data_IF_228145668018
#
_entry.id   IF_228145668018
#
_cell.length_a   1.000
_cell.length_b   1.000
_cell.length_c   1.000
_cell.angle_alpha   90.00
_cell.angle_beta   90.00
_cell.angle_gamma   90.00
#
_symmetry.space_group_name_H-M   'P 1'
#
loop_
_entity.id
_entity.type
_entity.pdbx_description
1 polymer ?
#
# COMPACT_ATOMS: atom_id res chain seq x y z
N UNK A 1 28.28 -19.47 -29.84
CA UNK A 1 26.74 -18.83 -30.22
C UNK A 1 27.00 -17.18 -31.16
N UNK A 2 27.01 -17.08 -31.85
CA UNK A 2 26.99 -15.58 -32.60
C UNK A 2 25.69 -14.93 -31.18
N UNK A 3 26.75 -13.85 -30.86
CA UNK A 3 25.61 -12.94 -29.63
C UNK A 3 25.00 -12.29 -30.49
N UNK A 4 25.49 -11.99 -32.01
CA UNK A 4 24.12 -11.36 -32.96
C UNK A 4 22.73 -12.15 -33.06
N UNK A 5 23.40 -13.39 -33.11
CA UNK A 5 21.75 -14.00 -33.69
C UNK A 5 21.51 -14.39 -32.47
N UNK A 6 21.69 -14.53 -31.10
CA UNK A 6 20.63 -14.60 -30.19
C UNK A 6 20.13 -13.38 -29.86
N UNK A 7 20.85 -12.41 -29.98
CA UNK A 7 20.03 -11.20 -29.81
C UNK A 7 18.74 -10.97 -30.96
N UNK A 8 19.06 -11.22 -31.98
CA UNK A 8 18.08 -11.28 -33.10
C UNK A 8 16.40 -12.16 -33.26
N UNK A 9 16.72 -13.39 -32.58
CA UNK A 9 16.03 -14.45 -31.90
C UNK A 9 15.57 -14.30 -30.63
N UNK A 10 16.05 -13.64 -29.58
CA UNK A 10 15.32 -13.06 -29.00
C UNK A 10 14.57 -11.64 -29.29
N UNK A 11 14.99 -10.77 -29.55
CA UNK A 11 13.95 -9.56 -30.91
C UNK A 11 12.52 -10.49 -31.45
N UNK A 12 12.48 -11.49 -32.33
CA UNK A 12 11.79 -11.87 -32.65
C UNK A 12 10.59 -12.89 -31.45
N UNK A 13 10.99 -13.07 -30.83
CA UNK A 13 10.14 -13.46 -29.68
C UNK A 13 9.40 -12.81 -29.42
N UNK A 14 9.96 -11.47 -28.69
CA UNK A 14 9.40 -10.32 -27.84
C UNK A 14 8.64 -9.40 -29.05
N UNK A 15 8.59 -9.59 -30.20
CA UNK A 15 7.86 -8.56 -31.26
C UNK A 15 6.30 -10.12 -31.72
N UNK A 16 6.61 -11.16 -31.40
CA UNK A 16 5.66 -12.29 -31.54
C UNK A 16 4.91 -12.30 -30.21
N UNK A 17 5.26 -11.75 -29.44
CA UNK A 17 4.59 -11.66 -27.85
C UNK A 17 3.48 -10.43 -27.94
N UNK A 18 4.41 -9.60 -28.61
CA UNK A 18 3.54 -8.06 -28.60
C UNK A 18 2.41 -8.76 -29.42
N UNK A 19 2.29 -9.04 -30.79
CA UNK A 19 1.60 -9.45 -31.60
C UNK A 19 0.62 -10.06 -31.29
N UNK A 20 0.60 -11.08 -30.30
CA UNK A 20 -0.20 -11.70 -29.28
C UNK A 20 -1.12 -10.99 -28.44
N UNK A 21 -0.21 -10.33 -27.94
CA UNK A 21 -1.17 -9.21 -26.96
C UNK A 21 -2.03 -8.54 -27.65
N UNK A 22 -1.81 -7.67 -28.47
CA UNK A 22 -3.02 -6.84 -29.36
C UNK A 22 -3.28 -7.25 -30.04
N UNK A 23 -3.50 -8.78 -30.33
CA UNK A 23 -4.47 -9.55 -30.88
C UNK A 23 -5.51 -10.19 -30.26
N UNK A 24 -5.33 -10.43 -29.11
CA UNK A 24 -5.88 -11.38 -28.33
C UNK A 24 -6.18 -10.77 -26.14
N UNK A 25 -5.49 -9.77 -26.24
CA UNK A 25 -5.84 -9.48 -24.89
C UNK A 25 -6.64 -7.69 -25.41
N UNK A 26 -7.38 -7.35 -26.10
CA UNK A 26 -8.26 -6.33 -26.12
C UNK A 26 -9.28 -6.26 -25.40
N UNK A 27 -9.98 -5.43 -24.78
CA UNK A 27 -11.14 -5.56 -23.91
C UNK A 27 -12.16 -5.24 -24.91
N UNK A 28 -13.22 -6.35 -24.71
CA UNK A 28 -14.40 -6.08 -25.11
C UNK A 28 -15.24 -4.38 -24.77
N UNK A 29 -16.04 -4.36 -25.59
CA UNK A 29 -16.71 -2.96 -25.57
C UNK A 29 -17.76 -3.19 -24.51
N UNK A 30 -18.05 -2.31 -23.19
CA UNK A 30 -19.36 -2.59 -22.39
C UNK A 30 -20.24 -2.63 -22.74
N UNK A 31 -21.51 -3.11 -22.45
CA UNK A 31 -22.65 -3.41 -22.53
C UNK A 31 -23.65 -2.91 -21.30
N UNK A 32 -24.77 -2.43 -21.53
CA UNK A 32 -25.36 -1.89 -19.96
C UNK A 32 -25.47 -3.07 -19.25
N UNK A 33 -25.58 -3.56 -18.24
CA UNK A 33 -25.63 -5.12 -17.43
C UNK A 33 -24.40 -5.50 -17.05
N UNK A 34 -23.51 -5.22 -17.67
CA UNK A 34 -22.48 -6.11 -17.95
C UNK A 34 -21.65 -6.33 -16.95
N UNK A 35 -20.93 -7.10 -15.95
CA UNK A 35 -20.30 -7.07 -14.92
C UNK A 35 -19.10 -5.41 -14.47
N UNK A 36 -19.81 -5.09 -13.74
CA UNK A 36 -18.83 -3.71 -13.52
C UNK A 36 -17.97 -4.43 -12.08
N UNK A 37 -16.70 -4.77 -12.38
CA UNK A 37 -15.45 -4.66 -11.09
C UNK A 37 -15.09 -3.83 -10.42
N UNK A 38 -14.99 -3.89 -8.90
CA UNK A 38 -14.29 -2.60 -8.40
C UNK A 38 -12.69 -2.04 -8.58
N UNK A 39 -12.30 -3.12 -9.51
CA UNK A 39 -10.58 -3.50 -9.80
C UNK A 39 -10.50 -4.28 -10.73
N UNK A 40 -9.69 -4.13 -11.24
CA UNK A 40 -9.18 -4.95 -12.44
C UNK A 40 -7.53 -4.43 -12.91
N UNK A 41 -6.68 -5.40 -13.45
CA UNK A 41 -5.29 -5.12 -14.09
C UNK A 41 -5.72 -4.24 -15.48
N UNK A 42 -4.93 -3.05 -15.52
CA UNK A 42 -5.21 -2.66 -17.01
C UNK A 42 -3.45 -2.37 -17.11
N UNK A 43 -3.22 -3.21 -18.76
CA UNK A 43 -2.65 -3.57 -19.01
C UNK A 43 -2.13 -3.36 -20.80
N UNK A 44 -1.11 -3.29 -21.04
CA UNK A 44 -0.77 -3.52 -22.97
C UNK A 44 0.17 -4.03 -23.31
N UNK A 45 0.90 -4.73 -24.14
CA UNK A 45 1.71 -5.63 -24.49
C UNK A 45 3.28 -5.48 -24.01
N UNK A 46 3.77 -3.93 -23.31
CA UNK A 46 4.20 -3.92 -22.37
C UNK A 46 4.68 -4.58 -21.36
N UNK A 47 3.48 -4.88 -20.29
CA UNK A 47 3.96 -5.88 -19.06
C UNK A 47 4.10 -7.08 -20.11
N UNK A 48 3.81 -7.71 -20.84
CA UNK A 48 3.82 -9.12 -21.62
C UNK A 48 5.01 -8.81 -21.95
N UNK A 49 6.11 -8.25 -22.85
CA UNK A 49 7.51 -8.03 -23.72
C UNK A 49 8.06 -8.19 -22.48
N UNK A 50 7.79 -6.89 -21.50
CA UNK A 50 8.89 -7.34 -20.38
C UNK A 50 9.09 -8.24 -19.43
N UNK A 51 7.69 -8.71 -19.55
CA UNK A 51 8.11 -10.08 -18.90
C UNK A 51 8.78 -11.31 -19.52
N UNK A 52 8.44 -11.77 -21.15
CA UNK A 52 8.80 -12.76 -21.46
C UNK A 52 10.59 -12.44 -21.62
N UNK A 53 10.63 -10.76 -21.43
CA UNK A 53 12.59 -10.41 -21.86
C UNK A 53 13.39 -10.79 -20.62
N UNK A 54 12.49 -10.77 -19.36
CA UNK A 54 13.01 -11.11 -17.98
C UNK A 54 12.71 -12.60 -18.01
N UNK A 55 12.05 -13.21 -18.46
CA UNK A 55 12.36 -14.95 -18.45
C UNK A 55 13.21 -15.33 -19.86
N UNK A 56 13.50 -14.94 -20.83
CA UNK A 56 14.18 -15.35 -21.49
C UNK A 56 16.01 -15.12 -21.00
N UNK A 57 16.05 -14.09 -19.86
CA UNK A 57 17.60 -13.74 -19.49
C UNK A 57 17.64 -14.86 -18.30
N UNK A 58 16.26 -15.32 -17.79
CA UNK A 58 16.62 -16.46 -16.51
C UNK A 58 17.20 -15.97 -15.61
N UNK A 59 17.38 -14.88 -15.28
CA UNK A 59 18.00 -14.43 -14.03
C UNK A 59 16.99 -15.18 -12.45
N UNK A 60 16.01 -14.41 -12.94
CA UNK A 60 14.89 -15.12 -11.33
C UNK A 60 15.02 -14.52 -10.78
N UNK A 61 15.70 -14.26 -9.84
CA UNK A 61 15.92 -12.97 -8.81
C UNK A 61 15.63 -11.33 -8.73
N UNK A 62 16.07 -11.01 -7.98
CA UNK A 62 16.01 -9.79 -8.33
C UNK A 62 17.46 -9.02 -8.87
N UNK A 63 17.16 -8.16 -9.99
CA UNK A 63 18.20 -7.78 -11.32
C UNK A 63 17.93 -6.65 -11.74
N UNK A 64 17.93 -7.12 -13.38
CA UNK A 64 17.95 -5.53 -13.62
C UNK A 64 16.79 -4.73 -13.98
N UNK A 65 15.87 -5.53 -13.86
CA UNK A 65 14.60 -4.50 -13.52
C UNK A 65 14.08 -4.36 -12.36
N UNK A 66 14.55 -5.24 -11.23
CA UNK A 66 14.37 -4.44 -9.74
C UNK A 66 15.08 -3.66 -9.64
N UNK A 67 16.46 -3.00 -9.87
CA UNK A 67 17.20 -1.72 -10.36
C UNK A 67 16.54 -0.70 -10.87
N UNK A 68 16.24 -1.51 -12.18
CA UNK A 68 15.69 0.10 -12.77
C UNK A 68 13.93 0.06 -11.88
N UNK A 69 13.26 -0.56 -11.42
CA UNK A 69 12.14 -0.48 -10.62
C UNK A 69 12.24 0.35 -9.39
N UNK A 70 13.17 0.20 -8.52
CA UNK A 70 13.74 0.98 -7.23
C UNK A 70 14.46 1.95 -7.55
N UNK A 71 14.68 2.48 -8.77
CA UNK A 71 15.10 3.72 -9.09
C UNK A 71 14.42 4.72 -10.02
N UNK A 72 13.17 4.07 -10.65
CA UNK A 72 12.45 4.78 -11.61
C UNK A 72 11.18 5.05 -10.18
N UNK A 73 10.80 4.14 -9.63
CA UNK A 73 9.86 4.49 -8.61
C UNK A 73 10.49 5.33 -7.70
N UNK A 74 11.57 5.79 -7.01
CA UNK A 74 12.80 6.55 -6.30
C UNK A 74 12.21 7.99 -6.71
N UNK A 75 12.69 8.20 -8.03
CA UNK A 75 11.95 9.45 -9.03
C UNK A 75 10.99 9.70 -9.01
N UNK A 76 10.15 9.29 -9.44
CA UNK A 76 8.59 9.73 -9.48
C UNK A 76 8.23 9.79 -7.98
N UNK A 77 8.77 9.39 -6.51
CA UNK A 77 8.05 9.55 -5.48
C UNK A 77 9.38 11.03 -4.72
N UNK A 78 10.01 10.93 -6.03
CA UNK A 78 11.18 11.96 -5.13
C UNK A 78 11.73 11.53 -3.60
N UNK A 79 12.44 10.29 -3.90
CA UNK A 79 13.03 9.45 -2.25
C UNK A 79 14.47 9.31 -2.77
N UNK A 80 14.80 9.47 -1.81
CA UNK A 80 16.71 8.52 -1.77
C UNK A 80 16.70 7.68 -1.96
N UNK A 81 15.61 6.30 -1.08
CA UNK A 81 16.03 5.06 -1.31
C UNK A 81 14.89 4.22 -1.21
N UNK A 82 14.71 3.48 -2.15
CA UNK A 82 13.34 2.31 -2.63
C UNK A 82 14.02 0.64 -2.37
N UNK A 83 13.18 0.00 -1.78
CA UNK A 83 13.62 -1.54 -1.31
C UNK A 83 12.31 -1.89 -2.12
N UNK A 84 12.64 -2.59 -2.91
CA UNK A 84 11.41 -3.95 -3.94
C UNK A 84 11.00 -4.97 -2.84
N UNK A 85 9.77 -5.23 -2.16
CA UNK A 85 9.40 -6.42 -1.76
C UNK A 85 8.40 -7.56 -2.28
N UNK A 86 8.15 -8.38 -1.72
CA UNK A 86 7.22 -9.72 -2.84
C UNK A 86 5.56 -8.97 -1.91
N UNK A 87 5.48 -8.11 -1.77
CA UNK A 87 3.82 -7.92 -1.00
C UNK A 87 3.75 -6.31 -0.70
N UNK A 88 2.93 -5.62 -0.09
CA UNK A 88 2.42 -4.33 0.43
C UNK A 88 2.56 -5.03 2.01
N UNK A 89 1.84 -5.78 2.09
CA UNK A 89 1.91 -6.79 4.00
C UNK A 89 3.18 -6.95 4.28
N UNK A 90 4.58 -7.58 3.94
CA UNK A 90 5.57 -7.61 3.78
C UNK A 90 6.40 -5.97 3.75
N UNK A 91 6.05 -4.98 2.94
CA UNK A 91 6.45 -3.88 2.82
C UNK A 91 6.10 -3.19 4.64
N UNK A 92 4.65 -3.35 4.82
CA UNK A 92 4.38 -2.37 6.07
C UNK A 92 4.91 -3.55 7.31
N UNK A 93 5.18 -5.06 7.28
CA UNK A 93 6.40 -5.88 7.98
C UNK A 93 7.90 -5.22 8.44
N UNK A 94 8.03 -5.10 6.86
CA UNK A 94 9.60 -4.81 7.48
C UNK A 94 10.23 -2.90 7.41
N UNK A 95 9.26 -2.60 7.20
CA UNK A 95 8.92 -0.98 7.32
C UNK A 95 8.82 -1.22 9.00
N UNK A 96 8.09 -1.38 9.86
CA UNK A 96 7.97 -1.40 11.00
C UNK A 96 8.94 -2.56 11.75
N UNK A 97 9.47 -3.81 11.67
CA UNK A 97 10.40 -4.11 11.78
C UNK A 97 12.22 -3.24 11.66
N UNK A 98 12.17 -2.81 10.82
CA UNK A 98 13.49 -1.36 10.50
C UNK A 98 13.26 -0.84 12.10
N UNK A 99 12.22 -0.29 12.53
CA UNK A 99 12.24 0.94 13.54
C UNK A 99 12.31 -0.12 15.18
N UNK A 100 12.83 -1.22 14.84
CA UNK A 100 13.14 -2.24 16.32
C UNK A 100 14.37 -2.29 16.13
N UNK A 101 15.23 -1.88 14.86
CA UNK A 101 16.39 -2.31 15.02
C UNK A 101 17.42 -1.77 15.99
N UNK A 102 18.43 -2.44 16.79
CA UNK A 102 19.36 -2.02 17.78
C UNK A 102 20.02 -0.72 17.14
N UNK A 103 20.31 -0.48 16.07
CA UNK A 103 21.55 0.78 15.57
C UNK A 103 20.38 2.14 15.45
N UNK A 104 19.06 1.67 15.65
CA UNK A 104 18.27 2.99 16.61
C UNK A 104 18.63 3.27 17.73
N UNK A 105 19.48 2.74 18.63
CA UNK A 105 19.29 3.20 19.93
C UNK A 105 18.38 3.47 20.67
N UNK A 106 18.17 4.14 21.60
CA UNK A 106 16.76 4.36 22.57
C UNK A 106 15.70 4.76 21.35
N UNK A 107 15.94 5.11 20.39
CA UNK A 107 14.36 5.49 19.78
C UNK A 107 14.17 3.91 18.79
N UNK A 108 14.75 2.89 19.08
CA UNK A 108 14.22 1.56 18.80
C UNK A 108 12.70 1.14 19.57
N UNK A 109 12.05 0.55 18.85
CA UNK A 109 10.43 0.24 19.17
C UNK A 109 11.17 -1.06 19.65
N UNK A 110 10.55 -1.13 21.33
CA UNK A 110 10.63 -2.47 22.04
C UNK A 110 9.38 -3.12 22.05
N UNK A 111 8.90 -4.61 22.44
CA UNK A 111 8.18 -5.22 22.73
C UNK A 111 7.38 -4.30 24.38
N UNK A 112 6.12 -4.06 23.78
CA UNK A 112 5.45 -3.28 24.99
C UNK A 112 5.31 -2.39 24.42
N UNK A 113 5.84 -1.65 23.74
CA UNK A 113 5.81 0.36 23.67
C UNK A 113 4.47 0.14 22.43
N UNK A 114 4.35 1.36 22.63
CA UNK A 114 2.67 1.57 21.87
C UNK A 114 3.13 2.74 20.74
N UNK A 115 2.29 1.85 19.51
CA UNK A 115 2.23 2.38 18.21
C UNK A 115 0.68 3.00 17.80
N UNK A 116 0.54 4.14 17.82
CA UNK A 116 -1.02 4.60 17.88
C UNK A 116 -1.07 4.03 16.24
N UNK A 117 -2.62 3.99 16.20
CA UNK A 117 -3.07 3.50 14.69
C UNK A 117 -4.43 3.78 14.90
N UNK A 118 -5.38 3.12 13.92
CA UNK A 118 -6.56 3.32 13.60
C UNK A 118 -7.09 1.60 13.47
N UNK A 119 -8.51 1.35 13.97
CA UNK A 119 -8.95 0.12 13.38
C UNK A 119 -10.10 -0.23 12.35
N UNK A 120 -10.30 1.18 11.73
CA UNK A 120 -11.10 0.93 10.51
C UNK A 120 -10.18 1.28 9.62
N UNK A 121 -9.54 -0.06 8.95
CA UNK A 121 -8.06 -0.31 8.09
C UNK A 121 -7.78 -1.77 7.22
N UNK A 122 -7.03 -1.92 7.01
CA UNK A 122 -6.40 -3.50 6.17
C UNK A 122 -5.48 -3.79 7.96
N UNK A 123 -6.40 -5.00 7.90
CA UNK A 123 -5.24 -6.19 8.19
C UNK A 123 -3.57 -5.80 8.66
N UNK A 124 -3.19 -5.97 7.49
CA UNK A 124 -1.37 -5.88 7.57
C UNK A 124 -0.91 -4.42 7.62
N UNK A 125 -1.55 -3.65 8.14
CA UNK A 125 -1.17 -2.03 8.43
C UNK A 125 -1.03 -2.38 10.12
N UNK A 126 -2.12 -3.22 11.11
CA UNK A 126 -1.66 -3.69 12.63
C UNK A 126 -0.60 -4.62 12.91
N UNK A 127 -1.26 -5.96 11.51
CA UNK A 127 -0.34 -7.19 11.90
C UNK A 127 1.24 -7.17 12.46
N UNK A 128 2.10 -6.41 11.73
CA UNK A 128 3.33 -6.26 12.32
C UNK A 128 3.77 -6.13 13.19
N UNK A 129 3.21 -4.77 14.06
CA UNK A 129 3.24 -4.58 15.78
C UNK A 129 3.06 -5.64 16.70
N UNK A 130 1.69 -6.40 16.41
CA UNK A 130 1.33 -7.27 17.19
C UNK A 130 2.33 -8.35 17.00
N UNK A 131 2.72 -9.09 15.78
CA UNK A 131 3.20 -10.12 15.72
C UNK A 131 5.12 -9.93 16.81
N UNK A 132 5.26 -8.77 16.25
CA UNK A 132 6.77 -8.17 17.11
C UNK A 132 6.67 -8.17 18.66
N UNK A 133 5.13 -7.74 19.58
CA UNK A 133 4.63 -7.69 20.68
C UNK A 133 4.57 -6.15 20.89
N UNK A 134 4.42 -5.24 20.32
CA UNK A 134 4.00 -4.01 20.46
C UNK A 134 2.65 -3.74 20.67
N UNK A 135 2.70 -2.63 21.78
CA UNK A 135 0.71 -2.45 21.63
C UNK A 135 -0.14 -1.43 20.47
N UNK A 136 -0.90 -1.73 19.74
CA UNK A 136 -1.77 -1.15 18.96
C UNK A 136 -2.25 -0.38 19.71
N UNK A 137 -2.58 1.38 19.54
CA UNK A 137 -3.24 2.08 20.60
C UNK A 137 -4.59 2.53 19.25
N UNK A 138 -5.56 1.94 19.21
CA UNK A 138 -6.70 2.51 18.10
C UNK A 138 -7.19 3.92 18.77
N UNK A 139 -7.44 4.82 18.12
CA UNK A 139 -8.05 5.84 17.97
C UNK A 139 -9.00 5.89 16.99
N UNK A 140 -10.05 6.22 17.01
CA UNK A 140 -11.13 6.53 15.91
C UNK A 140 -11.33 7.13 14.89
N UNK A 141 -11.68 7.27 13.90
CA UNK A 141 -11.57 7.46 12.58
C UNK A 141 -12.86 8.93 12.70
N UNK A 142 -12.65 9.58 11.36
CA UNK A 142 -13.84 10.67 11.25
C UNK A 142 -14.90 10.35 9.66
N UNK A 143 -15.92 10.41 9.64
CA UNK A 143 -16.31 10.36 8.43
C UNK A 143 -16.88 11.58 8.31
N UNK A 144 -16.59 12.56 6.79
CA UNK A 144 -16.64 11.80 5.85
C UNK A 144 -14.92 11.23 4.92
N UNK A 145 -14.23 11.75 5.56
CA UNK A 145 -12.49 11.74 5.23
C UNK A 145 -12.09 10.21 5.25
N UNK A 146 -12.30 9.11 6.22
CA UNK A 146 -12.53 7.64 6.71
C UNK A 146 -11.20 7.72 6.66
N UNK A 147 -10.67 8.69 7.70
CA UNK A 147 -8.80 8.59 8.21
C UNK A 147 -9.23 8.86 9.47
N UNK A 148 -7.72 8.71 10.51
CA UNK A 148 -7.61 9.14 11.49
C UNK A 148 -8.26 10.62 12.61
N UNK A 149 -8.87 10.39 13.52
CA UNK A 149 -9.22 11.63 14.04
C UNK A 149 -8.18 12.21 14.67
N UNK A 150 -7.11 12.59 14.57
CA UNK A 150 -7.09 14.06 15.13
C UNK A 150 -6.42 14.22 16.64
N UNK A 151 -7.97 14.56 16.59
CA UNK A 151 -8.02 15.19 17.76
C UNK A 151 -7.82 14.29 19.10
N UNK A 152 -7.61 13.50 18.78
CA UNK A 152 -7.86 11.99 19.75
C UNK A 152 -6.07 11.51 20.19
N UNK A 153 -5.14 12.41 19.09
CA UNK A 153 -3.87 12.07 19.34
C UNK A 153 -3.30 12.31 20.58
N UNK A 154 -3.40 13.13 21.41
CA UNK A 154 -3.08 13.75 22.45
C UNK A 154 -3.41 12.93 23.68
N UNK A 155 -4.30 12.24 23.79
CA UNK A 155 -5.09 11.44 24.61
C UNK A 155 -4.33 9.96 24.45
N UNK A 156 -4.16 9.71 22.97
CA UNK A 156 -3.28 8.41 23.10
C UNK A 156 -2.22 8.26 23.42
N UNK A 157 -1.71 9.29 23.62
CA UNK A 157 0.13 9.49 24.13
C UNK A 157 0.22 8.62 25.14
N UNK A 158 1.14 8.01 25.08
CA UNK A 158 2.14 7.43 26.88
C UNK A 158 3.44 7.93 26.70
N UNK A 159 3.95 7.65 27.88
CA UNK A 159 5.72 7.45 28.18
C UNK A 159 6.14 6.45 26.91
N UNK A 160 5.06 5.21 26.97
CA UNK A 160 5.73 4.08 25.87
C UNK A 160 4.82 4.49 24.89
N UNK A 161 4.80 5.35 23.91
CA UNK A 161 3.97 5.37 23.05
C UNK A 161 5.56 5.75 22.04
N UNK A 162 6.04 5.01 20.49
CA UNK A 162 7.17 5.21 20.08
C UNK A 162 7.18 5.44 18.71
N UNK A 163 5.77 5.57 17.58
CA UNK A 163 5.35 5.72 16.77
C UNK A 163 4.17 5.72 16.05
N UNK A 164 3.63 6.66 15.17
CA UNK A 164 2.27 6.15 14.25
C UNK A 164 2.39 5.80 13.42
N UNK A 165 1.74 4.62 13.08
CA UNK A 165 1.56 3.75 11.52
C UNK A 165 0.25 3.54 11.49
N UNK A 166 -0.13 4.19 10.22
CA UNK A 166 -1.11 4.28 9.55
C UNK A 166 -1.81 4.55 8.31
N UNK A 167 -2.97 3.99 7.37
CA UNK A 167 -2.90 3.98 6.21
C UNK A 167 -3.55 5.36 5.76
N UNK A 168 -3.05 5.73 4.29
CA UNK A 168 -3.75 6.71 3.54
C UNK A 168 -5.23 5.94 2.77
N UNK A 169 -6.44 6.11 3.70
CA UNK A 169 -7.48 4.95 3.80
C UNK A 169 -7.98 5.36 2.40
N UNK A 170 -7.90 4.24 1.28
CA UNK A 170 -8.61 4.35 -0.21
C UNK A 170 -7.98 5.40 -1.31
N UNK A 171 -6.77 5.71 -0.25
CA UNK A 171 -6.05 6.88 -1.85
C UNK A 171 -6.63 8.09 -0.90
N UNK A 172 -7.08 8.57 -0.30
CA UNK A 172 -7.57 9.64 1.07
C UNK A 172 -6.28 10.20 1.72
N UNK A 173 -5.11 10.96 1.59
CA UNK A 173 -4.47 11.30 2.46
C UNK A 173 -5.06 11.50 3.90
N UNK A 174 -4.73 10.77 5.21
CA UNK A 174 -5.00 11.33 6.37
C UNK A 174 -4.32 12.99 6.52
N UNK A 175 -4.78 13.67 7.60
CA UNK A 175 -4.25 15.01 7.95
C UNK A 175 -2.80 14.97 8.68
N UNK A 176 -1.75 14.64 7.56
CA UNK A 176 -0.31 14.50 7.69
C UNK A 176 0.02 15.74 8.20
N UNK A 177 -0.58 17.16 8.35
CA UNK A 177 0.36 18.43 8.83
C UNK A 177 -0.03 18.17 10.46
N UNK A 178 -1.39 17.48 10.46
CA UNK A 178 -1.14 17.03 12.12
C UNK A 178 -0.58 16.20 12.64
N UNK A 179 -0.71 14.84 11.87
CA UNK A 179 -0.11 13.88 12.88
C UNK A 179 1.85 13.84 12.39
N UNK A 180 2.13 14.63 11.71
CA UNK A 180 3.97 14.90 11.72
C UNK A 180 3.99 16.03 12.37
N UNK A 181 3.47 17.13 12.80
CA UNK A 181 3.22 17.95 13.93
C UNK A 181 3.49 17.22 15.40
N UNK A 182 2.69 16.35 15.39
CA UNK A 182 2.52 15.53 16.87
C UNK A 182 3.21 14.23 16.96
N UNK A 183 3.91 13.54 15.82
CA UNK A 183 4.87 13.40 15.52
C UNK A 183 6.62 13.72 16.04
N UNK A 184 6.63 14.77 15.68
CA UNK A 184 7.60 15.65 15.49
C UNK A 184 8.11 16.33 17.20
N UNK A 185 6.80 16.35 17.46
CA UNK A 185 6.40 17.16 18.91
C UNK A 185 6.90 16.26 19.50
N UNK A 186 6.90 14.75 19.85
CA UNK A 186 6.99 14.03 20.59
C UNK A 186 8.00 12.97 20.47
N UNK A 187 8.57 12.92 19.52
CA UNK A 187 9.67 12.49 18.91
C UNK A 187 9.44 11.05 18.42
N UNK A 188 7.76 10.76 17.82
CA UNK A 188 7.82 9.60 17.70
C UNK A 188 7.99 9.40 16.12
N UNK A 189 8.31 7.92 15.18
CA UNK A 189 8.20 7.64 14.62
C UNK A 189 6.85 7.60 13.83
N UNK A 190 7.15 7.93 12.30
CA UNK A 190 5.81 7.97 11.62
C UNK A 190 6.26 7.36 10.21
N UNK A 191 5.42 6.15 10.42
CA UNK A 191 5.00 5.08 8.69
C UNK A 191 3.84 5.39 8.01
N UNK A 192 4.24 5.82 6.80
CA UNK A 192 2.97 6.10 5.83
C UNK A 192 2.49 4.71 5.41
N UNK A 193 1.46 4.19 5.41
CA UNK A 193 1.15 2.89 4.81
C UNK A 193 0.48 3.37 3.73
N UNK A 194 1.15 3.19 2.37
CA UNK A 194 0.59 4.23 1.21
C UNK A 194 0.17 2.82 0.25
N UNK A 195 -0.48 1.78 0.54
CA UNK A 195 -0.36 0.64 -0.38
C UNK A 195 -1.74 1.37 -1.25
N UNK A 196 -2.18 1.98 -0.89
CA UNK A 196 -3.69 2.02 -1.40
C UNK A 196 -3.64 3.96 -1.79
N UNK A 197 -2.38 4.44 -2.02
CA UNK A 197 -2.40 5.67 -1.98
C UNK A 197 -1.12 6.25 -2.95
N UNK A 198 -0.89 4.97 -4.16
CA UNK A 198 0.21 5.36 -4.65
C UNK A 198 -0.19 6.32 -6.01
N UNK A 199 0.38 8.01 -5.61
CA UNK A 199 0.18 9.30 -6.60
C UNK A 199 -0.65 10.16 -5.88
N UNK A 200 -1.23 9.89 -4.52
CA UNK A 200 -2.02 11.07 -4.14
C UNK A 200 -0.64 11.95 -3.67
N UNK A 201 -0.78 13.27 -3.38
CA UNK A 201 -0.48 14.25 -3.09
C UNK A 201 -0.81 14.87 -1.83
N UNK A 202 0.03 15.57 -0.89
CA UNK A 202 -0.49 16.63 -0.01
C UNK A 202 0.40 17.99 0.42
N UNK A 203 0.35 18.83 0.49
CA UNK A 203 0.84 20.11 0.73
C UNK A 203 0.81 20.24 2.20
N UNK A 204 2.24 20.23 2.49
CA UNK A 204 2.91 20.27 3.61
C UNK A 204 3.98 21.46 3.91
N UNK A 205 3.59 22.59 4.90
CA UNK A 205 4.87 23.64 4.30
C UNK A 205 4.85 24.22 3.58
N UNK A 206 4.09 24.46 2.46
CA UNK A 206 3.69 25.00 1.53
C UNK A 206 4.54 24.06 0.36
N UNK A 207 4.94 23.58 0.28
CA UNK A 207 5.40 21.94 -0.94
C UNK A 207 3.98 21.05 -0.98
N UNK A 208 4.36 20.68 -2.36
CA UNK A 208 3.55 19.99 -2.59
C UNK A 208 4.22 18.24 -2.68
N UNK A 209 4.29 17.07 -1.77
CA UNK A 209 4.54 15.98 -1.78
C UNK A 209 4.05 14.84 -2.01
N UNK A 210 4.13 13.77 -2.20
CA UNK A 210 3.90 12.13 -2.37
C UNK A 210 3.65 11.73 -1.00
N UNK A 211 2.46 11.20 -1.14
CA UNK A 211 1.93 10.85 0.05
C UNK A 211 3.22 9.44 0.20
N UNK A 212 3.69 9.14 1.88
CA UNK A 212 4.27 8.03 1.86
C UNK A 212 5.96 8.42 2.05
N UNK A 213 5.76 10.03 1.92
CA UNK A 213 7.42 10.92 1.65
C UNK A 213 7.63 11.64 3.20
N UNK A 214 6.44 11.87 3.49
CA UNK A 214 6.61 13.11 4.75
C UNK A 214 7.24 12.24 5.93
N UNK A 215 6.87 10.94 6.77
CA UNK A 215 7.14 10.54 7.26
C UNK A 215 8.69 10.01 7.15
N UNK A 216 9.18 8.76 8.30
CA UNK A 216 10.11 8.19 8.18
C UNK A 216 10.20 7.23 7.08
N UNK A 217 9.29 6.37 7.21
CA UNK A 217 9.50 5.37 5.93
C UNK A 217 7.63 5.36 5.63
N UNK A 218 7.76 4.96 4.24
CA UNK A 218 6.48 4.82 3.60
C UNK A 218 6.71 3.35 3.30
N UNK A 219 5.37 2.55 2.40
CA UNK A 219 4.70 1.56 1.91
C UNK A 219 3.92 1.47 0.85
N UNK A 220 4.25 0.75 -0.18
CA UNK A 220 3.72 0.53 -1.56
C UNK A 220 3.01 -0.77 -1.54
N UNK A 221 1.78 -1.25 -2.32
CA UNK A 221 1.69 -2.37 -2.40
C UNK A 221 1.33 -2.89 -4.37
N UNK A 222 1.98 -3.56 -4.94
CA UNK A 222 1.20 -4.08 -6.32
C UNK A 222 0.67 -5.21 -6.70
N UNK A 223 -0.55 -5.38 -5.54
CA UNK A 223 -1.44 -6.26 -6.09
C UNK A 223 -2.16 -6.20 -6.98
N UNK A 224 -2.92 -6.86 -7.53
CA UNK A 224 -4.05 -6.20 -8.93
C UNK A 224 -5.18 -5.27 -8.42
N UNK A 225 -5.63 -5.08 -8.01
CA UNK A 225 -6.80 -4.01 -7.65
C UNK A 225 -6.22 -2.66 -7.14
N UNK A 226 -4.38 -2.59 -7.39
CA UNK A 226 -4.20 -1.44 -6.69
C UNK A 226 -3.68 0.09 -8.30
N UNK A 227 -2.68 0.72 -7.59
CA UNK A 227 -2.72 1.58 -8.70
C UNK A 227 -1.60 1.16 -10.17
N UNK A 228 -1.23 0.62 -9.75
CA UNK A 228 0.02 -0.51 -10.48
C UNK A 228 0.15 -1.93 -10.01
N UNK A 229 0.71 -2.68 -10.96
CA UNK A 229 0.59 -4.56 -10.46
C UNK A 229 1.53 -5.38 -10.71
N UNK A 230 2.11 -6.00 -10.22
CA UNK A 230 3.23 -6.88 -10.38
C UNK A 230 2.45 -8.26 -10.27
N UNK A 231 1.14 -8.73 -10.29
CA UNK A 231 0.70 -9.67 -9.77
C UNK A 231 1.25 -9.58 -8.58
N UNK A 232 1.99 -9.97 -7.44
CA UNK A 232 2.27 -10.12 -6.07
C UNK A 232 3.71 -8.80 -6.29
N UNK A 233 3.24 -7.60 -5.55
CA UNK A 233 4.91 -6.98 -5.14
C UNK A 233 4.44 -5.84 -4.24
N UNK A 234 5.44 -5.14 -3.59
CA UNK A 234 5.02 -4.17 -2.94
C UNK A 234 6.55 -3.04 -2.73
N UNK A 235 6.82 -2.24 -1.71
CA UNK A 235 7.83 -1.89 -2.33
C UNK A 235 7.87 -0.37 -0.57
N UNK A 236 9.13 -0.68 -0.05
CA UNK A 236 9.34 0.18 1.58
C UNK A 236 10.22 1.33 0.64
N UNK A 237 10.00 2.49 1.19
CA UNK A 237 11.24 3.70 0.68
C UNK A 237 10.90 4.64 1.86
N UNK A 238 12.18 5.49 1.78
CA UNK A 238 12.81 6.42 3.23
C UNK A 238 13.70 7.03 2.22
N UNK A 239 13.81 8.43 3.06
CA UNK A 239 14.73 9.28 3.17
C UNK A 239 16.34 9.36 3.94
N UNK A 240 15.95 7.91 4.66
CA UNK A 240 17.38 8.08 5.69
C UNK A 240 18.25 7.13 5.65
N UNK A 241 19.38 7.07 5.02
CA UNK A 241 20.18 5.75 4.87
C UNK A 241 20.50 5.41 5.85
N UNK A 242 20.16 5.09 7.18
CA UNK A 242 20.48 4.25 8.49
C UNK A 242 18.77 3.20 7.91
N UNK A 243 17.90 3.93 8.12
CA UNK A 243 16.29 3.10 7.61
C UNK A 243 16.71 2.15 6.75
N UNK A 244 17.19 2.83 5.40
CA UNK A 244 16.86 2.21 4.51
C UNK A 244 18.72 0.70 4.77
N UNK A 245 19.61 1.32 5.59
CA UNK A 245 20.57 -0.12 5.43
C UNK A 245 19.61 -1.20 6.32
N UNK A 246 19.04 -0.69 7.34
CA UNK A 246 18.13 -1.63 8.17
C UNK A 246 17.27 -2.32 7.45
N UNK A 247 16.40 -1.51 6.80
CA UNK A 247 15.28 -2.30 5.95
C UNK A 247 15.82 -3.40 4.97
N UNK A 248 16.87 -3.05 4.32
CA UNK A 248 17.83 -4.10 3.76
C UNK A 248 18.49 -5.27 4.49
N UNK A 249 18.78 -5.20 5.11
CA UNK A 249 18.69 -5.99 6.10
C UNK A 249 18.12 -6.89 6.46
N UNK A 250 16.65 -6.68 6.78
CA UNK A 250 15.62 -7.14 7.61
C UNK A 250 14.95 -8.18 6.58
N UNK A 251 14.93 -7.40 5.25
CA UNK A 251 14.48 -7.95 3.81
C UNK A 251 15.75 -9.15 3.29
N UNK A 252 16.77 -9.49 3.77
CA UNK A 252 17.58 -10.15 3.06
C UNK A 252 18.37 -10.88 4.10
N UNK A 253 17.64 -11.76 4.54
CA UNK A 253 18.07 -12.97 5.54
C UNK A 253 18.38 -12.21 6.84
N UNK A 254 18.36 -10.50 7.35
CA UNK A 254 18.97 -10.64 8.02
C UNK A 254 20.48 -9.78 8.31
N UNK A 255 21.00 -10.36 6.91
CA UNK A 255 22.73 -10.13 6.91
C UNK A 255 22.91 -9.24 6.95
N UNK A 256 24.24 -8.52 7.50
CA UNK A 256 24.64 -7.31 8.03
C UNK A 256 25.58 -7.06 6.42
N UNK A 257 26.08 -7.71 5.52
CA UNK A 257 26.50 -7.56 4.29
C UNK A 257 25.58 -7.35 3.38
N UNK A 258 26.44 -5.25 2.78
CA UNK A 258 24.88 -4.88 1.79
C UNK A 258 25.71 -5.52 0.77
N UNK A 259 26.20 -6.55 0.31
CA UNK A 259 26.28 -6.60 -1.33
C UNK A 259 25.38 -7.24 -1.97
N UNK A 260 25.02 -6.73 -2.93
CA UNK A 260 24.35 -7.04 -3.88
C UNK A 260 23.92 -8.63 -4.25
N UNK A 261 23.12 -9.70 -4.86
CA UNK A 261 23.27 -10.73 -5.64
C UNK A 261 24.08 -11.22 -6.26
N UNK A 262 25.05 -11.88 -6.47
CA UNK A 262 25.97 -12.17 -7.87
C UNK A 262 27.63 -11.71 -7.33
N UNK A 263 27.53 -10.56 -6.37
CA UNK A 263 28.69 -9.56 -6.52
C UNK A 263 28.90 -10.04 -4.77
N UNK A 264 30.64 -10.16 -4.56
CA UNK A 264 31.11 -10.70 -3.57
C UNK A 264 31.99 -9.44 -3.18
N UNK A 265 32.45 -9.52 -1.83
CA UNK A 265 33.49 -7.98 -1.27
C UNK A 265 33.01 -6.69 -1.55
N UNK A 266 32.17 -6.72 -2.47
CA UNK A 266 31.64 -5.02 -2.57
C UNK A 266 32.16 -3.93 -1.41
N UNK A 267 31.76 -4.68 -0.25
CA UNK A 267 32.42 -3.97 0.95
C UNK A 267 33.40 -3.96 1.54
N UNK A 268 34.19 -4.89 0.81
CA UNK A 268 36.17 -5.24 1.45
C UNK A 268 36.39 -5.57 2.82
N UNK A 269 35.21 -6.12 3.31
CA UNK A 269 34.99 -7.09 4.70
C UNK A 269 34.80 -7.79 4.59
N UNK A 270 35.03 -8.81 3.62
CA UNK A 270 34.39 -10.15 3.32
C UNK A 270 34.98 -11.27 4.83
N UNK A 271 36.74 -10.78 5.23
CA UNK A 271 37.00 -11.62 5.97
C UNK A 271 38.29 -11.33 7.19
N UNK A 272 38.13 -9.85 6.87
CA UNK A 272 39.08 -8.83 7.86
C UNK A 272 38.59 -8.62 9.26
N UNK A 273 37.58 -9.28 9.84
CA UNK A 273 36.65 -8.73 11.12
C UNK A 273 36.55 -10.08 11.66
N UNK A 274 36.47 -10.00 12.83
CA UNK A 274 35.70 -10.39 13.79
C UNK A 274 33.89 -10.15 14.22
N UNK A 275 32.55 -10.93 14.47
CA UNK A 275 31.64 -10.48 14.16
C UNK A 275 30.89 -10.93 15.25
N UNK A 276 30.98 -10.23 16.80
CA UNK A 276 30.23 -11.37 17.86
C UNK A 276 30.92 -12.28 17.86
N UNK A 277 30.48 -13.28 18.41
CA UNK A 277 31.27 -14.50 18.97
C UNK A 277 31.53 -14.94 17.66
N UNK A 278 31.57 -14.51 16.43
CA UNK A 278 32.14 -15.97 15.53
C UNK A 278 33.43 -15.63 15.44
N UNK A 279 34.09 -16.66 14.84
CA UNK A 279 35.78 -16.66 14.11
C UNK A 279 35.75 -15.60 13.79
N UNK A 280 37.05 -15.05 14.24
CA UNK A 280 37.74 -14.08 13.07
C UNK A 280 38.06 -14.48 11.44
N UNK A 281 37.34 -13.46 10.67
CA UNK A 281 37.50 -13.98 9.03
C UNK A 281 36.37 -14.98 8.82
N UNK A 282 35.16 -14.72 9.24
CA UNK A 282 33.28 -15.61 8.77
C UNK A 282 33.19 -15.13 7.81
N UNK A 283 33.06 -15.45 6.86
CA UNK A 283 32.43 -14.82 5.50
C UNK A 283 31.50 -13.76 5.98
N UNK A 284 31.74 -12.50 5.69
CA UNK A 284 30.43 -11.69 5.78
C UNK A 284 29.24 -11.29 5.24
N UNK A 285 28.98 -12.47 4.04
CA UNK A 285 27.74 -12.61 3.76
C UNK A 285 26.59 -13.78 4.09
N UNK A 286 27.38 -14.33 5.24
CA UNK A 286 27.05 -15.34 6.64
C UNK A 286 26.82 -14.44 7.87
N UNK A 287 27.24 -13.33 8.01
CA UNK A 287 26.77 -12.66 9.54
C UNK A 287 25.55 -12.22 9.52
N UNK A 288 24.76 -12.64 10.13
CA UNK A 288 23.37 -11.60 10.43
C UNK A 288 23.46 -10.60 11.67
N UNK A 289 23.04 -9.55 11.59
CA UNK A 289 23.03 -8.51 12.54
C UNK A 289 21.30 -8.36 12.97
N UNK A 290 20.39 -8.79 12.31
CA UNK A 290 19.04 -8.92 12.65
C UNK A 290 18.18 -10.36 12.04
N UNK A 291 17.09 -10.21 12.96
CA UNK A 291 16.18 -11.45 12.73
C UNK A 291 15.38 -11.36 11.68
N UNK A 292 16.52 -11.51 10.44
CA UNK A 292 15.52 -11.00 8.93
C UNK A 292 14.59 -12.05 8.29
N UNK A 293 14.19 -11.85 7.12
CA UNK A 293 13.31 -12.35 6.04
C UNK A 293 13.69 -12.84 5.14
N UNK A 294 12.91 -13.47 4.11
CA UNK A 294 13.80 -13.44 2.96
C UNK A 294 11.79 -12.68 1.63
N UNK A 295 11.80 -11.71 1.97
CA UNK A 295 11.06 -11.04 1.30
C UNK A 295 11.24 -10.17 -0.21
N UNK A 296 12.44 -10.89 -0.49
CA UNK A 296 12.80 -9.90 -2.18
C UNK A 296 11.51 -10.55 -3.32
N UNK A 297 11.29 -9.78 -4.25
CA UNK A 297 10.52 -9.79 -5.09
C UNK A 297 11.27 -10.09 -6.19
N UNK A 298 10.91 -11.13 -7.30
CA UNK A 298 12.05 -11.86 -8.46
C UNK A 298 11.89 -10.39 -9.59
N UNK A 299 12.66 -10.56 -10.37
CA UNK A 299 13.11 -9.95 -11.33
C UNK A 299 11.61 -9.91 -12.46
N UNK A 300 11.05 -10.76 -12.24
CA UNK A 300 9.76 -11.30 -13.41
C UNK A 300 8.81 -10.65 -12.81
N UNK A 301 8.51 -10.46 -11.94
CA UNK A 301 7.70 -9.42 -10.94
C UNK A 301 7.81 -7.99 -11.28
N UNK A 302 9.13 -8.02 -10.98
CA UNK A 302 9.54 -6.61 -10.90
C UNK A 302 9.42 -5.84 -12.66
N UNK A 303 9.66 -6.53 -13.68
CA UNK A 303 9.57 -6.40 -15.36
C UNK A 303 7.86 -5.94 -15.35
N UNK A 304 7.28 -6.31 -15.05
CA UNK A 304 5.74 -6.02 -14.86
C UNK A 304 5.64 -4.52 -14.64
N UNK A 305 6.54 -4.43 -13.22
CA UNK A 305 6.21 -3.07 -12.67
C UNK A 305 6.80 -1.96 -13.06
N UNK A 306 8.00 -2.18 -13.95
CA UNK A 306 8.86 -1.40 -15.03
C UNK A 306 7.65 -1.13 -16.29
N UNK A 307 7.15 -1.88 -16.87
CA UNK A 307 5.55 -1.43 -17.52
C UNK A 307 4.98 -0.50 -16.67
N UNK A 308 4.40 -1.17 -15.51
CA UNK A 308 3.20 0.16 -15.19
C UNK A 308 3.17 1.25 -14.61
N UNK A 309 4.73 1.41 -13.64
CA UNK A 309 5.48 2.61 -13.54
C UNK A 309 4.84 3.51 -14.54
N UNK A 310 5.62 3.48 -15.96
CA UNK A 310 4.97 4.60 -16.78
C UNK A 310 3.80 5.00 -17.45
N UNK A 311 2.43 4.06 -16.86
CA UNK A 311 2.12 4.19 -16.93
C UNK A 311 0.72 4.77 -15.91
N UNK A 312 1.36 4.83 -14.79
CA UNK A 312 1.26 5.88 -13.36
C UNK A 312 0.36 6.96 -13.09
N UNK A 313 1.32 7.75 -13.91
CA UNK A 313 0.44 9.04 -14.00
C UNK A 313 -1.07 8.96 -14.63
N UNK A 314 -0.93 8.87 -15.97
CA UNK A 314 -2.56 8.26 -16.48
C UNK A 314 -3.36 7.78 -15.90
N UNK A 315 -2.87 6.24 -14.90
CA UNK A 315 -4.46 5.82 -14.06
C UNK A 315 -4.45 6.63 -12.62
N UNK A 316 -3.41 7.73 -12.22
CA UNK A 316 -3.67 8.58 -11.26
C UNK A 316 -5.17 9.50 -11.79
N UNK A 317 -5.06 10.46 -12.94
CA UNK A 317 -6.01 11.15 -13.71
C UNK A 317 -7.00 10.53 -13.85
N UNK A 318 -7.32 9.16 -14.51
CA UNK A 318 -8.08 8.62 -14.81
C UNK A 318 -9.05 7.91 -13.82
N UNK A 319 -8.44 8.09 -12.44
CA UNK A 319 -9.52 7.18 -10.99
C UNK A 319 -9.74 9.24 -10.88
N UNK A 320 -9.40 9.92 -10.55
CA UNK A 320 -9.48 11.02 -10.36
C UNK A 320 -10.54 12.06 -10.92
N UNK A 321 -11.00 11.15 -12.33
CA UNK A 321 -11.75 11.61 -13.22
C UNK A 321 -13.09 10.96 -13.03
N UNK A 322 -12.91 9.35 -12.96
CA UNK A 322 -14.44 8.33 -12.55
C UNK A 322 -14.90 9.17 -11.14
N UNK A 323 -13.79 9.44 -10.33
CA UNK A 323 -14.56 9.44 -8.85
C UNK A 323 -15.21 10.98 -9.15
N UNK A 324 -14.20 11.94 -9.79
CA UNK A 324 -15.44 13.55 -9.55
C UNK A 324 -16.61 13.30 -10.37
N UNK A 325 -16.97 12.01 -11.82
CA UNK A 325 -17.86 11.99 -12.02
C UNK A 325 -19.14 11.27 -11.52
N UNK A 326 -18.20 10.08 -10.44
CA UNK A 326 -19.46 9.45 -10.01
C UNK A 326 -20.12 9.98 -8.81
N UNK A 327 -19.19 10.77 -8.28
CA UNK A 327 -19.49 11.87 -7.04
C UNK A 327 -20.91 13.19 -7.72
N UNK A 328 -20.42 13.41 -8.75
CA UNK A 328 -21.25 14.89 -9.42
C UNK A 328 -22.58 13.86 -9.31
N UNK A 329 -22.87 12.71 -10.26
CA UNK A 329 -23.80 11.97 -9.95
C UNK A 329 -24.76 11.64 -9.44
N UNK A 330 -24.32 11.47 -8.37
CA UNK A 330 -24.48 11.45 -6.63
C UNK A 330 -25.20 12.05 -5.72
N UNK A 331 -24.79 13.47 -6.32
CA UNK A 331 -24.95 14.99 -4.90
C UNK A 331 -26.93 15.04 -4.71
N UNK A 332 -27.38 14.35 -5.65
CA UNK A 332 -28.80 14.24 -5.36
C UNK A 332 -29.70 12.98 -4.61
N UNK A 333 -28.61 12.36 -4.00
CA UNK A 333 -29.12 11.58 -3.46
C UNK A 333 -28.04 11.78 -2.07
N UNK A 334 -27.71 13.14 -1.73
CA UNK A 334 -27.07 13.07 -0.24
C UNK A 334 -28.03 13.11 0.99
N UNK A 335 -29.08 13.19 0.94
CA UNK A 335 -29.82 12.84 2.02
C UNK A 335 -30.06 11.59 2.43
N UNK A 336 -29.64 10.55 1.63
CA UNK A 336 -29.61 8.84 1.88
C UNK A 336 -28.15 8.34 2.24
N UNK A 337 -26.81 9.25 1.31
CA UNK A 337 -25.89 9.04 1.61
C UNK A 337 -25.13 9.92 2.07
N UNK A 338 -23.92 9.61 2.39
CA UNK A 338 -22.83 10.30 3.26
C UNK A 338 -21.72 10.26 2.00
N UNK A 339 -21.68 11.10 1.10
CA UNK A 339 -20.24 10.89 0.37
C UNK A 339 -18.86 11.30 0.43
N UNK A 340 -18.09 10.95 -0.10
CA UNK A 340 -16.36 11.57 0.73
C UNK A 340 -15.91 12.44 -0.06
N UNK A 341 -15.06 12.95 1.15
CA UNK A 341 -14.72 13.84 1.24
C UNK A 341 -12.74 14.35 1.43
N UNK A 342 -12.46 14.42 0.57
CA UNK A 342 -10.76 14.33 0.38
C UNK A 342 -10.20 15.51 1.81
N UNK A 343 -9.50 15.24 2.57
CA UNK A 343 -8.38 15.68 3.21
C UNK A 343 -8.60 17.43 3.02
N UNK A 344 -8.20 17.91 3.67
CA UNK A 344 -7.58 19.43 3.43
C UNK A 344 -6.03 19.37 2.75
N UNK A 345 -6.02 20.27 1.66
CA UNK A 345 -4.60 20.24 1.55
C UNK A 345 -4.03 18.97 0.51
N UNK A 346 -5.01 17.94 0.48
CA UNK A 346 -4.85 17.09 -0.55
C UNK A 346 -5.04 17.30 -1.90
N UNK A 347 -4.19 16.18 -2.78
CA UNK A 347 -5.17 15.86 -3.82
C UNK A 347 -4.88 14.05 -4.33
N UNK A 348 -6.24 13.62 -3.51
CA UNK A 348 -5.86 12.06 -3.72
C UNK A 348 -6.11 11.09 -5.00
N UNK A 349 -5.53 10.52 -5.12
CA UNK A 349 -5.04 9.61 -6.44
C UNK A 349 -6.24 7.95 -5.72
N UNK A 350 -7.47 8.25 -5.84
CA UNK A 350 -8.56 7.14 -5.39
C UNK A 350 -8.45 5.64 -6.13
N UNK A 351 -8.23 5.35 -4.51
CA UNK A 351 -8.53 3.56 -4.54
C UNK A 351 -9.36 3.24 -4.88
N UNK A 352 -10.87 3.76 -4.45
CA UNK A 352 -11.95 3.11 -4.54
C UNK A 352 -13.26 4.37 -4.04
N UNK A 353 -14.15 4.42 -4.44
CA UNK A 353 -15.26 5.46 -4.04
C UNK A 353 -16.01 4.62 -2.92
N UNK A 354 -15.56 5.41 -1.51
CA UNK A 354 -16.52 4.89 -0.14
C UNK A 354 -17.78 5.70 -0.01
N UNK A 355 -18.67 5.32 0.56
CA UNK A 355 -20.36 5.74 0.72
C UNK A 355 -20.80 5.05 1.92
N UNK A 356 -20.87 6.12 2.78
CA UNK A 356 -21.78 5.79 4.07
C UNK A 356 -23.47 5.63 4.10
N UNK A 357 -24.24 4.78 4.06
CA UNK A 357 -25.65 4.69 4.10
C UNK A 357 -26.17 5.82 5.54
N UNK A 358 -27.10 6.48 5.42
CA UNK A 358 -27.71 7.03 6.37
C UNK A 358 -28.38 6.34 7.25
N UNK A 359 -28.85 6.86 8.39
CA UNK A 359 -29.59 5.65 9.31
C UNK A 359 -31.02 5.26 8.93
N UNK A 360 -32.01 5.51 7.74
CA UNK A 360 -32.91 5.17 7.31
C UNK A 360 -32.59 4.21 6.05
N UNK A 361 -31.33 3.67 5.47
CA UNK A 361 -31.06 3.27 4.60
C UNK A 361 -30.19 1.97 5.24
N UNK A 362 -30.96 0.66 4.33
CA UNK A 362 -30.17 -0.43 4.84
C UNK A 362 -28.88 -0.53 4.24
N UNK A 363 -27.83 -0.39 4.02
CA UNK A 363 -26.41 -1.27 3.89
C UNK A 363 -26.25 -2.61 2.89
N UNK A 364 -27.24 -3.37 3.63
CA UNK A 364 -27.09 -4.91 3.53
C UNK A 364 -27.57 -4.56 2.08
N UNK A 365 -29.05 -4.31 2.09
CA UNK A 365 -30.09 -4.33 0.85
C UNK A 365 -29.71 -3.13 -0.15
N UNK A 366 -28.66 -2.39 -0.45
CA UNK A 366 -27.82 -1.67 -0.99
C UNK A 366 -27.25 -2.22 -1.39
N UNK A 367 -26.59 -2.76 -1.09
CA UNK A 367 -25.07 -3.67 -1.52
C UNK A 367 -25.58 -5.33 -2.30
N UNK A 368 -26.73 -6.05 -2.10
CA UNK A 368 -27.68 -6.60 -2.39
C UNK A 368 -27.58 -6.20 -3.73
N UNK A 369 -28.57 -5.27 -3.76
CA UNK A 369 -29.18 -4.55 -5.06
C UNK A 369 -28.04 -4.12 -6.15
N UNK A 370 -26.89 -4.12 -5.60
CA UNK A 370 -25.80 -3.10 -6.33
C UNK A 370 -25.43 -4.29 -6.91
N UNK A 371 -24.90 -5.59 -6.35
CA UNK A 371 -24.64 -6.97 -6.80
C UNK A 371 -25.48 -7.87 -7.71
N UNK A 372 -26.59 -7.48 -7.23
CA UNK A 372 -27.55 -8.16 -8.50
C UNK A 372 -27.59 -7.56 -9.99
N UNK A 373 -27.42 -6.14 -9.81
CA UNK A 373 -27.05 -5.36 -11.10
C UNK A 373 -25.92 -5.34 -11.86
N UNK A 374 -25.41 -6.18 -10.90
CA UNK A 374 -23.29 -6.59 -11.55
C UNK A 374 -22.65 -5.48 -11.37
N UNK A 375 -23.09 -4.48 -10.23
CA UNK A 375 -22.07 -3.23 -9.45
C UNK A 375 -21.75 -4.01 -8.37
N UNK A 376 -20.32 -4.61 -8.33
CA UNK A 376 -19.42 -5.04 -7.27
C UNK A 376 -19.10 -4.01 -6.52
N UNK A 377 -19.02 -4.69 -5.28
CA UNK A 377 -19.01 -3.77 -4.49
C UNK A 377 -17.89 -4.51 -3.11
N UNK A 378 -17.95 -3.55 -2.63
CA UNK A 378 -16.54 -4.53 -0.86
C UNK A 378 -16.63 -3.02 -0.17
N UNK A 379 -17.29 -3.85 1.34
CA UNK A 379 -16.61 -3.45 2.60
C UNK A 379 -15.43 -2.53 3.14
N UNK A 380 -15.28 -1.34 2.95
CA UNK A 380 -14.24 -1.09 3.89
C UNK A 380 -13.09 -1.66 4.99
N UNK A 381 -12.48 -2.84 3.81
CA UNK A 381 -11.96 -4.11 4.67
C UNK A 381 -12.29 -4.55 5.87
N UNK A 382 -11.45 -4.50 7.41
CA UNK A 382 -11.69 -5.05 8.43
C UNK A 382 -13.00 -4.89 8.39
N UNK A 383 -13.55 -3.28 8.47
CA UNK A 383 -14.89 -2.53 9.19
C UNK A 383 -14.15 -2.41 10.50
N UNK A 384 -14.29 -3.07 11.79
CA UNK A 384 -13.51 -2.99 12.72
C UNK A 384 -12.41 -3.99 13.20
N UNK A 385 -11.20 -4.01 12.85
CA UNK A 385 -10.49 -4.58 12.97
C UNK A 385 -10.47 -5.76 14.45
N UNK A 386 -10.63 -4.81 15.80
CA UNK A 386 -10.97 -5.32 16.95
C UNK A 386 -12.08 -5.76 17.16
N UNK A 387 -12.99 -6.32 16.27
CA UNK A 387 -14.12 -7.28 16.62
C UNK A 387 -13.60 -8.39 15.46
N UNK A 388 -13.24 -8.66 14.36
CA UNK A 388 -12.94 -9.93 14.30
C UNK A 388 -12.20 -10.99 14.82
N UNK A 389 -11.97 -12.45 14.34
CA UNK A 389 -11.95 -13.36 15.58
C UNK A 389 -10.67 -13.43 15.64
N UNK A 390 -9.21 -12.65 15.23
CA UNK A 390 -8.43 -12.97 15.47
C UNK A 390 -7.53 -12.24 16.69
N UNK A 391 -9.04 -11.33 17.09
CA UNK A 391 -8.78 -10.66 18.78
C UNK A 391 -9.47 -11.01 19.44
N UNK A 392 -10.44 -12.22 19.23
CA UNK A 392 -10.87 -12.70 20.38
C UNK A 392 -10.45 -13.27 21.87
N UNK A 393 -8.70 -13.63 21.61
CA UNK A 393 -8.17 -13.99 22.87
C UNK A 393 -7.89 -12.58 23.32
N UNK A 394 -7.33 -11.82 22.75
CA UNK A 394 -7.02 -10.50 23.46
C UNK A 394 -8.52 -9.65 23.96
N UNK A 395 -9.73 -9.95 23.47
CA UNK A 395 -11.36 -9.61 23.99
C UNK A 395 -10.89 -10.10 25.56
N UNK A 396 -10.94 -11.31 25.65
CA UNK A 396 -11.19 -12.10 26.42
C UNK A 396 -10.51 -11.81 27.45
N UNK A 397 -9.35 -11.64 27.42
CA UNK A 397 -7.97 -11.15 28.43
C UNK A 397 -8.18 -9.85 28.92
N UNK A 398 -8.75 -8.76 27.99
CA UNK A 398 -8.56 -7.59 27.75
C UNK A 398 -6.73 -7.19 27.64
N UNK A 399 -6.25 -7.78 27.23
CA UNK A 399 -4.72 -7.62 26.90
C UNK A 399 -4.01 -7.36 25.87
N UNK A 400 -2.87 -6.73 24.95
CA UNK A 400 -2.89 -6.80 23.80
C UNK A 400 -2.68 -5.59 22.50
N UNK A 401 -3.89 -4.86 23.09
CA UNK A 401 -3.90 -3.52 22.76
C UNK A 401 -4.52 -2.65 23.95
N UNK A 402 -4.77 -0.85 23.23
CA UNK A 402 -5.46 -0.05 23.74
C UNK A 402 -6.53 0.31 22.42
N UNK A 403 -7.82 1.06 23.50
CA UNK A 403 -8.79 1.95 23.12
C UNK A 403 -8.53 3.26 23.45
N UNK A 404 -8.80 4.29 22.78
CA UNK A 404 -8.75 5.52 23.50
C UNK A 404 -10.44 6.05 22.90
N UNK A 405 -10.99 6.29 24.03
CA UNK A 405 -12.35 6.57 24.31
C UNK A 405 -13.07 5.65 23.48
N UNK A 406 -14.09 5.62 22.31
CA UNK A 406 -15.01 4.76 21.59
C UNK A 406 -14.68 4.87 20.19
N UNK A 407 -14.82 3.44 19.44
CA UNK A 407 -14.82 3.54 18.16
C UNK A 407 -16.00 3.51 17.51
N UNK A 408 -16.79 4.79 17.43
CA UNK A 408 -17.95 4.79 17.08
C UNK A 408 -18.55 5.02 15.73
N UNK A 409 -17.77 5.77 14.88
CA UNK A 409 -17.08 5.87 13.82
C UNK A 409 -16.67 4.55 12.83
N UNK A 410 -15.89 3.65 13.40
CA UNK A 410 -15.15 2.66 13.15
C UNK A 410 -16.26 1.53 13.45
N UNK A 411 -17.12 1.82 14.16
CA UNK A 411 -18.44 0.92 14.46
C UNK A 411 -19.40 1.17 13.12
N UNK A 412 -19.71 2.10 13.03
CA UNK A 412 -20.60 3.13 11.90
C UNK A 412 -19.43 2.76 10.63
N UNK A 413 -18.60 2.18 10.66
CA UNK A 413 -18.17 1.97 9.05
C UNK A 413 -18.39 0.64 8.58
N UNK A 414 -18.11 -0.41 9.60
CA UNK A 414 -17.99 -1.31 9.78
C UNK A 414 -19.65 -1.99 9.75
N UNK A 415 -21.28 -1.24 9.44
CA UNK A 415 -22.01 -1.62 9.66
C UNK A 415 -22.67 -0.54 8.85
N UNK A 416 -22.37 0.50 8.40
CA UNK A 416 -23.15 0.89 7.24
C UNK A 416 -22.56 1.59 6.28
N UNK A 417 -20.99 0.90 5.68
CA UNK A 417 -20.38 1.78 4.98
C UNK A 417 -19.58 1.02 3.48
N UNK A 418 -19.81 0.87 2.96
CA UNK A 418 -19.01 0.07 1.16
C UNK A 418 -18.52 0.61 0.31
N UNK A 419 -18.03 0.45 -0.45
CA UNK A 419 -17.15 1.53 -1.63
C UNK A 419 -17.20 0.29 -3.16
N UNK A 420 -17.00 1.15 -3.91
CA UNK A 420 -17.48 1.13 -5.26
C UNK A 420 -15.88 1.42 -5.93
N UNK A 421 -15.58 0.62 -7.18
CA UNK A 421 -14.71 0.69 -8.14
C UNK A 421 -14.58 2.61 -8.56
N UNK A 422 -13.64 2.70 -9.00
CA UNK A 422 -12.89 4.32 -9.76
C UNK A 422 -11.74 3.69 -10.86
N UNK A 423 -11.36 2.79 -10.97
CA UNK A 423 -10.13 2.28 -11.52
C UNK A 423 -10.01 2.97 -13.10
N UNK A 424 -8.60 2.68 -13.52
CA UNK A 424 -8.12 3.11 -14.83
C UNK A 424 -9.23 2.80 -16.41
N UNK A 425 -9.33 1.64 -15.63
CA UNK A 425 -10.57 0.63 -16.62
C UNK A 425 -11.65 0.79 -17.24
N UNK A 426 -12.89 1.81 -16.29
CA UNK A 426 -13.65 2.09 -16.47
C UNK A 426 -13.89 2.76 -17.52
N UNK A 427 -14.84 2.68 -17.97
CA UNK A 427 -15.53 3.93 -18.89
C UNK A 427 -16.49 4.87 -18.57
N UNK A 428 -16.83 5.61 -18.93
CA UNK A 428 -17.69 7.10 -18.59
C UNK A 428 -19.19 6.01 -18.48
N UNK A 429 -19.71 5.44 -19.62
CA UNK A 429 -21.27 4.39 -19.58
C UNK A 429 -21.29 3.73 -17.89
N UNK A 430 -20.02 2.68 -17.65
CA UNK A 430 -19.97 1.92 -16.63
C UNK A 430 -20.13 2.83 -15.33
N UNK A 431 -19.50 3.96 -15.26
CA UNK A 431 -19.52 4.99 -14.39
C UNK A 431 -20.99 5.61 -13.82
N UNK A 432 -21.76 5.73 -14.79
CA UNK A 432 -22.92 6.81 -15.14
C UNK A 432 -24.16 5.48 -14.87
N UNK A 433 -23.89 4.14 -15.44
CA UNK A 433 -24.27 2.83 -14.93
C UNK A 433 -24.02 2.32 -13.80
N UNK A 434 -23.13 2.69 -13.44
CA UNK A 434 -23.02 2.90 -11.00
C UNK A 434 -24.14 3.60 -10.81
N UNK A 435 -24.13 4.38 -11.17
CA UNK A 435 -24.14 5.79 -10.68
C UNK A 435 -26.01 5.62 -10.31
N UNK A 436 -26.48 5.17 -11.54
CA UNK A 436 -28.19 5.11 -11.90
C UNK A 436 -28.46 3.92 -10.54
N UNK A 437 -27.41 2.53 -10.62
CA UNK A 437 -27.74 1.39 -10.01
C UNK A 437 -27.72 2.08 -8.28
N UNK A 438 -27.24 2.86 -7.99
CA UNK A 438 -26.24 3.06 -6.60
C UNK A 438 -27.79 4.24 -6.21
N UNK A 439 -28.29 5.11 -7.15
CA UNK A 439 -30.05 5.99 -7.04
C UNK A 439 -31.06 5.36 -6.83
N UNK A 440 -31.33 4.50 -7.66
CA UNK A 440 -32.36 3.35 -7.34
C UNK A 440 -32.10 2.66 -5.97
N UNK A 441 -30.86 1.89 -5.76
CA UNK A 441 -30.96 1.18 -4.46
C UNK A 441 -31.56 2.32 -3.65
N UNK A 442 -30.67 3.55 -3.16
CA UNK A 442 -31.16 3.91 -1.96
C UNK A 442 -32.19 4.46 -2.38
N UNK A 443 -33.07 4.99 -3.58
CA UNK A 443 -34.54 5.37 -3.12
C UNK A 443 -35.22 4.17 -3.18
N UNK A 444 -35.06 3.12 -3.32
CA UNK A 444 -36.38 2.01 -3.34
C UNK A 444 -36.32 1.20 -1.79
N UNK A 445 -35.13 1.89 -1.15
CA UNK A 445 -35.36 1.20 0.34
C UNK A 445 -35.63 2.41 1.41
#
# INVERSE_FOLDING_TARGET
MDKFQQEKDKNEILMLVKEYCDKYHTKDSYNEGDRISYAARVYNNEEMVNLVDSSLEFWLTSGRYTDEFERELAKYLNVKYCSLVNSGSSANLNAFMALTSPLLGTRAIKRWDEVITVAAGFPTTVTPMIQYGAVPVFVDVTIPEYNIDVTMLEEALSDKTKAVMIAHTLGNPFNLSAVKAFCDKNNLWLIEDNCDALGSKYIIDGEEKFTGTIGDIGTSSFYPPHHITMGEGGAVYTNNALLNKIIRSFRDWGRDCVCPSGIDNLCKRRFDKQYGDLPLGYDHKYVYSHFGYNLKATDIQAAIGCAQLKKLPSFVESRKSNFNRLKEALLDVEDKIILPVKCENSDPSWFGFIITCRESIDRNKVVEYLEEHSVQTRMLFAGNLIKHPCFDEMRKYGEGYRVIGDLQNTDRIMSDTFWVGVYPGMTDDMVDYMAKIIKEAVRSI
#
